data_IF_280974980417
#
_entry.id   IF_280974980417
#
_cell.length_a   1.000
_cell.length_b   1.000
_cell.length_c   1.000
_cell.angle_alpha   90.00
_cell.angle_beta   90.00
_cell.angle_gamma   90.00
#
_symmetry.space_group_name_H-M   'P 1'
#
loop_
_entity.id
_entity.type
_entity.pdbx_description
1 polymer ?
#
# COMPACT_ATOMS: atom_id res chain seq x y z
N UNK A 1 9.96 -32.06 1.15
CA UNK A 1 8.69 -31.06 1.35
C UNK A 1 8.49 -30.88 0.01
N UNK A 2 6.94 -31.37 -0.94
CA UNK A 2 6.42 -31.14 -1.90
C UNK A 2 6.29 -30.08 -2.57
N UNK A 3 6.63 -29.93 -3.78
CA UNK A 3 6.74 -28.65 -4.41
C UNK A 3 5.08 -28.02 -4.13
N UNK A 4 4.16 -28.61 -4.48
CA UNK A 4 2.75 -28.12 -3.95
C UNK A 4 2.22 -28.00 -2.71
N UNK A 5 3.19 -28.22 -1.99
CA UNK A 5 3.01 -27.64 -0.28
C UNK A 5 3.75 -25.91 -0.13
N UNK A 6 4.81 -25.78 -1.17
CA UNK A 6 5.28 -24.78 -0.80
C UNK A 6 4.47 -23.20 -1.89
N UNK A 7 3.68 -23.77 -2.96
CA UNK A 7 2.45 -22.91 -3.49
C UNK A 7 1.50 -22.47 -2.74
N UNK A 8 1.11 -23.22 -1.99
CA UNK A 8 -0.12 -22.98 -1.36
C UNK A 8 0.33 -22.31 -0.19
N UNK A 9 1.71 -22.25 0.44
CA UNK A 9 2.12 -21.30 1.78
C UNK A 9 2.59 -19.76 1.03
N UNK A 10 3.20 -19.68 -0.27
CA UNK A 10 3.01 -18.35 -0.79
C UNK A 10 1.64 -17.82 -1.16
N UNK A 11 0.68 -18.65 -1.71
CA UNK A 11 -1.10 -17.86 -2.49
C UNK A 11 -1.41 -17.53 -0.70
N UNK A 12 -1.32 -18.19 0.15
CA UNK A 12 -1.30 -17.92 1.71
C UNK A 12 -1.09 -16.85 1.92
N UNK A 13 0.13 -16.64 1.78
CA UNK A 13 0.98 -15.29 2.47
C UNK A 13 0.69 -14.32 1.11
N UNK A 14 0.32 -14.45 -0.20
CA UNK A 14 0.02 -13.33 -0.72
C UNK A 14 -2.07 -12.86 -0.26
N UNK A 15 -2.29 -14.37 -0.33
CA UNK A 15 -3.94 -13.52 0.22
C UNK A 15 -3.71 -12.57 1.84
N UNK A 16 -2.85 -13.48 2.76
CA UNK A 16 -2.98 -12.78 3.96
C UNK A 16 -2.44 -10.92 3.41
N UNK A 17 -1.81 -10.41 2.36
CA UNK A 17 -1.03 -9.15 2.24
C UNK A 17 -2.24 -8.76 1.71
N UNK A 18 -3.19 -9.18 0.63
CA UNK A 18 -4.28 -8.63 0.13
C UNK A 18 -5.59 -7.85 1.41
N UNK A 19 -5.76 -8.73 2.29
CA UNK A 19 -7.00 -8.79 3.31
C UNK A 19 -6.73 -7.70 3.97
N UNK A 20 -5.09 -7.69 4.58
CA UNK A 20 -4.52 -6.83 5.53
C UNK A 20 -4.90 -5.20 4.22
N UNK A 21 -3.86 -5.24 3.00
CA UNK A 21 -3.95 -4.08 2.27
C UNK A 21 -5.64 -3.50 2.55
N UNK A 22 -6.47 -4.18 2.21
CA UNK A 22 -8.10 -3.51 1.98
C UNK A 22 -8.49 -3.13 3.47
N UNK A 23 -8.39 -3.73 4.68
CA UNK A 23 -8.48 -3.96 5.79
C UNK A 23 -8.03 -2.54 6.29
N UNK A 24 -6.57 -2.40 5.93
CA UNK A 24 -6.07 -0.58 6.27
C UNK A 24 -6.82 0.33 5.48
N UNK A 25 -6.85 0.39 4.07
CA UNK A 25 -7.42 1.15 3.31
C UNK A 25 -8.94 1.82 3.56
N UNK A 26 -9.85 0.68 3.88
CA UNK A 26 -11.06 0.48 4.60
C UNK A 26 -10.76 1.33 5.42
N UNK A 27 -10.16 1.06 6.70
CA UNK A 27 -10.01 1.75 8.39
C UNK A 27 -9.82 3.32 7.99
N UNK A 28 -8.48 3.37 7.24
CA UNK A 28 -8.03 5.07 6.73
C UNK A 28 -9.05 5.44 6.19
N UNK A 29 -9.85 4.87 5.15
CA UNK A 29 -10.92 5.91 4.04
C UNK A 29 -12.14 6.24 5.61
N UNK A 30 -12.39 5.05 5.89
CA UNK A 30 -13.40 5.61 7.20
C UNK A 30 -13.22 6.26 8.48
N UNK A 31 -11.79 6.53 8.83
CA UNK A 31 -11.36 7.23 9.45
C UNK A 31 -11.16 9.17 8.97
N UNK A 32 -11.23 9.04 7.64
CA UNK A 32 -10.92 10.08 6.93
C UNK A 32 -12.59 10.68 7.03
N UNK A 33 -13.25 10.03 6.52
CA UNK A 33 -14.84 10.40 6.60
C UNK A 33 -15.11 10.84 7.71
N UNK A 34 -15.11 10.14 8.67
CA UNK A 34 -15.94 10.57 9.97
C UNK A 34 -14.63 11.64 11.09
N UNK A 35 -13.64 12.06 10.39
CA UNK A 35 -12.74 13.17 10.62
C UNK A 35 -13.17 14.46 10.10
N UNK A 36 -13.51 14.24 8.29
CA UNK A 36 -13.88 15.30 8.00
C UNK A 36 -15.99 15.18 7.73
N UNK A 37 -16.71 16.44 8.92
CA UNK A 37 -17.82 16.52 8.30
C UNK A 37 -18.53 17.17 6.96
N UNK A 38 -17.41 17.15 5.93
CA UNK A 38 -18.09 17.89 4.65
C UNK A 38 -17.75 17.00 3.80
N UNK A 39 -19.22 17.50 2.51
CA UNK A 39 -19.07 16.19 1.68
C UNK A 39 -18.25 16.45 0.63
N UNK A 40 -16.69 16.81 1.65
CA UNK A 40 -15.89 16.27 0.29
C UNK A 40 -14.86 15.00 0.15
N UNK A 41 -15.81 14.15 0.96
CA UNK A 41 -15.15 13.12 1.32
C UNK A 41 -15.57 11.47 0.09
N UNK A 42 -15.62 12.39 -1.41
CA UNK A 42 -16.48 11.29 -2.72
C UNK A 42 -14.95 10.45 -2.58
N UNK A 43 -13.73 10.97 -3.16
CA UNK A 43 -12.32 9.67 -3.19
C UNK A 43 -12.42 8.75 -2.02
N UNK A 44 -12.59 9.21 -0.89
CA UNK A 44 -12.87 8.38 0.54
C UNK A 44 -13.65 7.68 0.50
N UNK A 45 -15.10 7.79 0.03
CA UNK A 45 -16.35 7.14 0.16
C UNK A 45 -16.09 5.64 -0.90
N UNK A 46 -15.41 6.31 -1.69
CA UNK A 46 -15.21 5.66 -3.22
C UNK A 46 -14.24 4.32 -2.68
N UNK A 47 -13.17 4.89 -2.16
CA UNK A 47 -12.18 3.53 -1.34
C UNK A 47 -12.28 2.74 -0.64
N UNK A 48 -13.30 3.79 0.45
CA UNK A 48 -14.40 2.33 1.88
C UNK A 48 -14.95 1.68 1.11
N UNK A 49 -16.04 2.01 -0.24
CA UNK A 49 -16.87 1.00 -0.74
C UNK A 49 -15.66 -0.14 -1.93
N UNK A 50 -15.13 0.41 -2.52
CA UNK A 50 -14.24 -1.08 -3.08
C UNK A 50 -13.56 -1.30 -2.02
N UNK A 51 -12.74 -1.39 -1.04
CA UNK A 51 -12.01 -1.58 0.14
C UNK A 51 -13.14 -2.86 0.66
N UNK A 52 -14.09 -2.36 1.05
CA UNK A 52 -14.73 -3.58 2.07
C UNK A 52 -15.79 -4.50 0.97
N UNK A 53 -16.21 -3.92 -0.39
CA UNK A 53 -16.58 -5.01 -1.14
C UNK A 53 -15.57 -6.50 -1.94
N UNK A 54 -14.31 -5.85 -2.04
CA UNK A 54 -13.11 -6.50 -2.41
C UNK A 54 -13.18 -7.24 -1.35
N UNK A 55 -12.73 -6.96 0.12
CA UNK A 55 -12.08 -7.69 1.46
C UNK A 55 -13.55 -8.42 1.43
N UNK A 56 -15.33 -8.26 1.27
CA UNK A 56 -16.14 -9.58 1.81
C UNK A 56 -16.12 -10.36 0.71
N UNK A 57 -15.54 -10.01 -0.88
CA UNK A 57 -15.31 -11.04 -2.23
C UNK A 57 -14.25 -12.05 -1.42
N UNK A 58 -13.42 -11.28 -1.21
CA UNK A 58 -11.88 -12.47 -1.13
C UNK A 58 -11.78 -13.47 0.55
N UNK A 59 -12.45 -12.63 1.38
CA UNK A 59 -13.11 -13.74 2.65
C UNK A 59 -14.09 -14.92 1.70
N UNK A 60 -14.85 -14.34 1.38
CA UNK A 60 -16.04 -15.08 0.65
C UNK A 60 -15.66 -16.31 -0.15
N UNK A 61 -14.83 -15.84 -1.18
CA UNK A 61 -14.09 -16.96 -2.16
C UNK A 61 -12.56 -17.01 -2.31
N UNK A 62 -11.73 -17.85 -1.39
CA UNK A 62 -10.40 -17.89 -1.09
C UNK A 62 -9.66 -18.19 -2.35
N UNK A 63 -10.31 -19.07 -3.48
CA UNK A 63 -9.49 -19.59 -4.45
C UNK A 63 -9.47 -19.03 -5.44
N UNK A 64 -9.49 -17.52 -6.14
CA UNK A 64 -9.68 -16.76 -6.88
C UNK A 64 -7.49 -16.71 -7.60
N UNK A 65 -7.08 -17.02 -8.69
CA UNK A 65 -5.78 -16.83 -9.01
C UNK A 65 -5.34 -15.60 -9.65
N UNK A 66 -6.31 -14.41 -9.44
CA UNK A 66 -5.88 -13.31 -10.07
C UNK A 66 -4.86 -12.40 -9.65
N UNK A 67 -4.13 -10.90 -10.37
CA UNK A 67 -3.16 -10.41 -9.73
C UNK A 67 -3.82 -9.10 -9.02
N UNK A 68 -4.66 -9.79 -8.23
CA UNK A 68 -5.74 -8.86 -7.43
C UNK A 68 -5.46 -8.05 -6.84
N UNK A 69 -4.09 -8.14 -5.96
CA UNK A 69 -3.24 -7.15 -4.97
C UNK A 69 -2.79 -5.74 -6.26
N UNK A 70 -2.01 -6.14 -7.17
CA UNK A 70 -1.64 -5.03 -7.87
C UNK A 70 -2.72 -3.86 -8.00
N UNK A 71 -3.95 -4.64 -8.88
CA UNK A 71 -4.85 -3.66 -9.43
C UNK A 71 -5.52 -3.12 -7.94
N UNK A 72 -5.60 -3.47 -7.03
CA UNK A 72 -5.98 -3.34 -5.77
C UNK A 72 -5.41 -1.86 -5.47
N UNK A 73 -3.81 -1.72 -5.31
CA UNK A 73 -2.89 -1.39 -4.94
C UNK A 73 -2.04 0.43 -6.22
N UNK A 74 -2.81 0.11 -7.35
CA UNK A 74 -2.90 1.32 -8.43
C UNK A 74 -4.37 2.30 -8.11
N UNK A 75 -5.19 1.30 -7.95
CA UNK A 75 -6.53 1.65 -8.04
C UNK A 75 -6.91 2.70 -7.02
N UNK A 76 -6.43 2.22 -4.95
CA UNK A 76 -6.24 2.69 -4.31
C UNK A 76 -5.73 3.82 -4.29
N UNK A 77 -3.86 4.07 -5.29
CA UNK A 77 -3.08 4.98 -5.31
C UNK A 77 -3.67 5.98 -5.76
N UNK A 78 -3.89 5.67 -6.81
CA UNK A 78 -4.81 6.47 -7.77
C UNK A 78 -5.89 7.66 -7.07
N UNK A 79 -6.94 6.52 -6.31
CA UNK A 79 -7.93 7.86 -5.13
C UNK A 79 -7.32 8.12 -4.46
N UNK A 80 -6.49 7.37 -3.30
CA UNK A 80 -5.62 8.49 -2.77
C UNK A 80 -5.14 9.44 -3.04
N UNK A 81 -4.14 9.76 -4.32
CA UNK A 81 -3.81 10.92 -5.04
C UNK A 81 -5.22 11.48 -5.14
N UNK A 82 -6.11 11.33 -5.74
CA UNK A 82 -7.48 12.53 -5.98
C UNK A 82 -7.63 13.02 -4.50
N UNK A 83 -8.03 12.23 -3.83
CA UNK A 83 -8.08 12.88 -2.29
C UNK A 83 -7.58 13.86 -1.46
N UNK A 84 -5.81 13.72 -1.58
CA UNK A 84 -5.14 14.79 -1.62
C UNK A 84 -5.24 15.97 -1.91
N UNK A 85 -5.73 15.54 -3.51
CA UNK A 85 -5.53 16.98 -4.39
C UNK A 85 -6.94 17.61 -3.90
N UNK A 86 -8.07 16.74 -3.62
CA UNK A 86 -9.16 17.81 -3.35
C UNK A 86 -9.24 18.34 -2.10
N UNK A 87 -8.24 17.66 -1.27
CA UNK A 87 -8.14 18.02 0.35
C UNK A 87 -7.30 19.03 0.08
N UNK A 88 -5.97 19.37 -0.54
CA UNK A 88 -5.09 20.49 -0.41
C UNK A 88 -5.67 21.41 -0.86
N UNK A 89 -6.45 21.36 -2.35
CA UNK A 89 -7.26 22.89 -2.75
C UNK A 89 -8.27 23.50 -1.59
N UNK A 90 -9.20 22.63 -0.89
CA UNK A 90 -9.75 23.00 0.17
C UNK A 90 -8.73 23.48 1.60
N UNK A 91 -7.89 23.32 1.66
CA UNK A 91 -6.80 23.20 2.84
C UNK A 91 -6.28 24.40 2.77
N UNK A 92 -5.91 24.99 1.57
CA UNK A 92 -4.37 25.25 1.05
C UNK A 92 -4.23 26.33 2.05
N UNK A 93 -5.02 27.08 3.16
CA UNK A 93 -4.47 28.13 3.66
C UNK A 93 -4.08 28.22 5.13
N UNK A 94 -4.31 26.54 5.66
CA UNK A 94 -3.87 26.55 6.69
C UNK A 94 -2.73 25.52 7.38
N UNK A 95 -1.98 24.58 6.84
CA UNK A 95 -0.99 23.53 7.00
C UNK A 95 -0.18 23.32 6.40
N UNK A 96 1.32 23.68 6.09
CA UNK A 96 2.30 23.18 5.21
C UNK A 96 2.69 21.76 5.38
N UNK A 97 2.56 21.12 6.74
CA UNK A 97 3.08 19.64 6.71
C UNK A 97 1.69 18.67 6.31
N UNK A 98 0.14 19.11 5.47
CA UNK A 98 -0.46 18.29 5.08
C UNK A 98 -0.08 17.68 4.16
N UNK A 99 0.49 17.39 3.30
CA UNK A 99 1.08 17.39 1.89
C UNK A 99 1.75 15.87 2.56
N UNK A 100 3.03 16.42 3.71
CA UNK A 100 4.34 15.33 4.11
C UNK A 100 3.70 14.26 4.69
N UNK A 101 2.22 14.62 6.02
CA UNK A 101 1.67 13.72 5.91
C UNK A 101 0.52 12.86 5.29
N UNK A 102 0.23 13.45 4.93
CA UNK A 102 -0.77 12.04 3.64
C UNK A 102 0.16 11.30 3.03
N UNK A 103 1.27 11.88 2.70
CA UNK A 103 2.42 11.06 1.48
C UNK A 103 2.81 9.88 2.74
N UNK A 104 3.09 10.28 4.23
CA UNK A 104 3.49 9.08 5.28
C UNK A 104 2.47 8.42 5.44
N UNK A 105 0.84 8.84 5.55
CA UNK A 105 0.04 7.65 5.63
C UNK A 105 -0.39 6.89 4.62
N UNK A 106 -0.29 7.05 3.23
CA UNK A 106 -0.19 6.43 2.03
C UNK A 106 1.33 5.35 2.11
N UNK A 107 2.16 5.76 2.16
CA UNK A 107 3.48 5.26 2.44
C UNK A 107 3.18 3.66 3.68
N UNK A 108 2.65 4.37 5.03
CA UNK A 108 2.09 3.68 5.70
C UNK A 108 1.64 2.57 5.78
N UNK A 109 0.40 2.53 4.83
CA UNK A 109 -0.71 1.80 4.43
C UNK A 109 0.19 0.62 3.92
N UNK A 110 1.04 0.78 2.93
CA UNK A 110 1.68 0.01 1.67
C UNK A 110 2.69 -0.28 2.28
N UNK A 111 3.56 -0.15 3.21
CA UNK A 111 4.70 -0.85 3.62
C UNK A 111 3.97 -1.69 5.01
N UNK A 112 3.24 -1.53 5.49
CA UNK A 112 2.76 -2.96 6.68
C UNK A 112 1.89 -3.66 5.77
N UNK A 113 1.33 -3.36 5.06
CA UNK A 113 0.22 -4.81 3.66
C UNK A 113 0.93 -5.33 2.62
N UNK A 114 2.13 -4.28 1.90
CA UNK A 114 2.57 -4.78 0.68
C UNK A 114 4.01 -5.35 0.78
N UNK A 115 4.37 -5.54 2.20
CA UNK A 115 5.83 -6.03 2.59
C UNK A 115 6.97 -7.13 1.65
N UNK A 116 5.76 -8.03 1.22
CA UNK A 116 6.74 -8.86 0.14
C UNK A 116 6.41 -8.88 -1.15
N UNK A 117 5.58 -7.49 -1.52
CA UNK A 117 5.43 -7.42 -2.88
C UNK A 117 5.90 -5.85 -3.24
N UNK A 118 6.60 -5.74 -3.72
CA UNK A 118 7.31 -4.53 -4.17
C UNK A 118 6.57 -3.61 -5.03
N UNK A 119 6.35 -4.57 -6.71
CA UNK A 119 5.42 -3.69 -7.46
C UNK A 119 4.34 -3.12 -6.98
N UNK A 120 3.32 -4.36 -6.05
CA UNK A 120 2.17 -3.81 -5.22
C UNK A 120 2.73 -2.13 -4.69
N UNK A 121 3.40 -2.45 -4.01
CA UNK A 121 3.84 -1.07 -2.92
C UNK A 121 4.00 0.04 -3.77
N UNK A 122 5.14 0.36 -5.16
CA UNK A 122 5.23 1.41 -5.56
C UNK A 122 4.02 2.04 -6.87
N UNK A 123 2.83 0.77 -7.08
CA UNK A 123 1.95 0.81 -7.93
C UNK A 123 0.78 1.88 -6.60
N UNK A 124 0.68 1.14 -5.52
CA UNK A 124 0.10 2.46 -4.55
C UNK A 124 0.65 3.70 -4.35
N UNK A 125 2.22 3.58 -3.91
CA UNK A 125 2.46 4.85 -3.92
C UNK A 125 2.98 6.05 -4.44
N UNK A 126 3.40 5.24 -5.65
CA UNK A 126 3.93 6.57 -6.70
C UNK A 126 2.40 7.41 -6.88
N UNK A 127 1.53 7.17 -7.24
CA UNK A 127 -0.04 8.44 -7.45
C UNK A 127 0.51 9.28 -6.72
N UNK A 128 -0.23 8.85 -5.37
CA UNK A 128 0.50 9.93 -3.95
C UNK A 128 1.34 10.83 -4.12
N UNK A 129 2.74 10.10 -4.39
CA UNK A 129 4.31 10.84 -4.48
C UNK A 129 4.20 11.84 -5.75
N UNK A 130 3.39 11.72 -6.67
CA UNK A 130 3.62 12.36 -7.55
C UNK A 130 2.91 13.97 -7.20
N UNK A 131 1.57 13.19 -6.55
CA UNK A 131 0.47 14.72 -6.15
C UNK A 131 0.98 15.24 -5.35
N UNK A 132 1.62 15.20 -4.27
CA UNK A 132 2.56 15.38 -3.28
C UNK A 132 3.43 16.43 -3.83
N UNK A 133 4.48 15.95 -4.87
CA UNK A 133 5.35 16.75 -5.77
C UNK A 133 4.98 17.87 -6.34
N UNK A 134 3.73 17.25 -7.06
CA UNK A 134 3.37 18.36 -7.84
C UNK A 134 2.31 19.65 -7.10
N UNK A 135 1.85 18.89 -6.04
CA UNK A 135 1.08 20.14 -4.98
C UNK A 135 2.39 21.11 -4.38
N UNK A 136 3.07 20.65 -4.13
CA UNK A 136 4.29 21.34 -3.24
C UNK A 136 5.27 22.61 -3.86
N UNK A 137 4.96 22.53 -4.90
CA UNK A 137 5.18 23.43 -6.29
C UNK A 137 7.15 24.06 -6.08
N UNK A 138 7.65 22.79 -5.84
CA UNK A 138 9.03 22.50 -5.52
C UNK A 138 9.53 23.31 -3.92
N UNK A 139 8.56 23.69 -3.09
CA UNK A 139 9.02 24.56 -1.91
C UNK A 139 9.71 23.32 -1.10
N UNK A 140 9.61 22.16 -0.52
CA UNK A 140 10.19 21.22 0.08
C UNK A 140 10.22 20.29 -0.94
N UNK A 141 10.99 20.31 -1.99
CA UNK A 141 11.33 19.30 -3.12
C UNK A 141 12.51 18.50 -2.29
N UNK A 142 13.43 18.85 -1.04
CA UNK A 142 14.61 18.05 -0.91
C UNK A 142 13.79 17.20 0.10
N UNK A 143 12.84 17.50 0.98
CA UNK A 143 12.39 16.76 2.16
C UNK A 143 11.16 15.61 1.30
N UNK A 144 10.37 16.15 0.47
CA UNK A 144 9.64 15.45 -0.30
C UNK A 144 10.54 14.33 -0.70
N UNK A 145 11.70 14.80 -1.34
CA UNK A 145 12.22 13.46 -1.90
C UNK A 145 13.02 12.43 -1.43
N UNK A 146 13.63 12.65 0.14
CA UNK A 146 14.13 12.32 1.31
C UNK A 146 12.97 11.10 1.74
N UNK A 147 11.69 11.67 2.13
CA UNK A 147 10.57 11.28 1.97
C UNK A 147 9.88 10.17 1.16
N UNK A 148 10.12 9.78 -0.03
CA UNK A 148 10.22 9.05 -0.38
C UNK A 148 10.86 8.42 -0.83
N UNK A 149 12.19 8.42 -0.87
CA UNK A 149 13.26 7.91 -1.18
C UNK A 149 13.92 6.80 -0.28
N UNK A 150 13.42 7.08 1.60
CA UNK A 150 13.57 6.26 2.77
C UNK A 150 12.84 5.07 3.12
N UNK A 151 11.43 5.31 2.41
CA UNK A 151 10.57 3.90 2.45
C UNK A 151 11.11 2.88 1.19
N UNK A 152 11.47 3.82 0.24
CA UNK A 152 11.78 2.52 -1.05
C UNK A 152 12.72 2.07 -0.97
N UNK A 153 14.00 2.67 -0.41
CA UNK A 153 15.48 1.94 0.07
C UNK A 153 15.43 0.82 0.77
N UNK A 154 14.28 1.38 1.88
CA UNK A 154 14.15 0.35 2.85
C UNK A 154 13.35 -0.51 2.84
N UNK A 155 12.78 -0.75 1.73
CA UNK A 155 11.76 -1.67 0.87
C UNK A 155 12.52 -2.53 0.28
N UNK A 156 13.42 -1.61 -0.89
CA UNK A 156 14.02 -2.51 -1.94
C UNK A 156 15.03 -3.41 -0.71
N UNK A 157 15.91 -3.19 0.34
CA UNK A 157 16.56 -3.34 1.02
C UNK A 157 15.79 -5.09 1.76
N UNK A 158 14.92 -4.58 2.80
CA UNK A 158 13.76 -5.81 3.27
C UNK A 158 13.76 -6.52 2.20
N UNK A 159 13.13 -6.18 1.22
CA UNK A 159 13.07 -7.51 0.01
C UNK A 159 14.02 -8.44 -0.67
N UNK A 160 15.24 -7.88 -0.79
CA UNK A 160 16.36 -8.42 -1.11
C UNK A 160 16.85 -9.21 0.34
N UNK A 161 17.16 -8.66 1.32
CA UNK A 161 17.06 -9.36 2.50
C UNK A 161 16.21 -10.89 3.10
N UNK A 162 15.20 -10.89 2.84
CA UNK A 162 13.88 -11.97 2.45
C UNK A 162 14.41 -12.79 1.67
N UNK A 163 14.71 -12.35 0.65
CA UNK A 163 14.98 -13.55 -0.83
C UNK A 163 16.32 -14.46 -0.36
N UNK A 164 17.34 -13.40 0.71
CA UNK A 164 18.41 -14.46 1.03
C UNK A 164 18.07 -15.24 1.73
N UNK A 165 17.28 -15.08 3.25
CA UNK A 165 16.87 -15.52 3.94
C UNK A 165 16.49 -17.03 3.47
N UNK A 166 15.13 -16.37 2.87
CA UNK A 166 14.50 -18.28 2.11
C UNK A 166 15.94 -18.70 1.37
N UNK A 167 16.61 -18.43 0.46
CA UNK A 167 17.59 -19.32 -0.48
C UNK A 167 18.40 -19.75 0.98
N UNK A 168 18.75 -19.24 1.96
CA UNK A 168 19.65 -20.03 2.83
C UNK A 168 18.88 -21.04 3.59
N UNK A 169 17.12 -20.90 4.19
CA UNK A 169 16.86 -22.05 5.11
C UNK A 169 16.68 -22.51 4.12
N UNK A 170 16.40 -22.81 2.82
CA UNK A 170 16.11 -24.05 1.90
C UNK A 170 17.55 -24.31 1.83
N UNK A 171 18.72 -24.42 1.49
CA UNK A 171 19.91 -24.60 1.31
C UNK A 171 20.15 -25.70 2.81
N UNK A 172 19.61 -25.07 4.09
CA UNK A 172 20.42 -25.67 5.26
C UNK A 172 19.16 -27.15 5.48
N UNK A 173 17.69 -26.53 5.07
CA UNK A 173 17.03 -27.34 5.29
C UNK A 173 17.36 -28.96 3.96
N UNK A 174 17.77 -28.69 2.88
CA UNK A 174 18.43 -29.59 1.92
C UNK A 174 19.23 -30.36 2.52
N UNK A 175 20.41 -29.68 3.31
CA UNK A 175 21.51 -30.38 4.05
C UNK A 175 21.05 -31.06 4.93
N UNK A 176 19.66 -30.89 5.91
CA UNK A 176 19.58 -31.65 6.82
C UNK A 176 18.85 -33.20 6.73
N UNK A 177 18.48 -33.11 5.09
CA UNK A 177 17.79 -34.37 4.85
C UNK A 177 18.48 -35.51 4.14
N UNK A 178 19.68 -34.63 3.72
CA UNK A 178 20.69 -35.73 3.28
C UNK A 178 21.34 -36.71 4.54
#
# INVERSE_FOLDING_TARGET
MKLQSYNELLHSKYRLSLILFLFLNTAASLFYIYSKNEKSGLPASIIALLSVTLLIWTFLRPRGKFPLLNIAAITTGLLWAWQIVLTFELIFYFDNSFLLVSLFCAFFIAAIALNDNLLAFCLHTAPPAVAVTVLDHGQNTATIAFTILLPLVGFTLNNILQRRQDRFTRRLVSQLYE
#
